data_IF_139032999551
#
_entry.id   IF_139032999551
#
_cell.length_a   1.000
_cell.length_b   1.000
_cell.length_c   1.000
_cell.angle_alpha   90.00
_cell.angle_beta   90.00
_cell.angle_gamma   90.00
#
_symmetry.space_group_name_H-M   'P 1'
#
loop_
_entity.id
_entity.type
_entity.pdbx_description
1 polymer ?
#
# COMPACT_ATOMS: atom_id res chain seq x y z
N UNK A 1 -14.20 -10.01 0.77
CA UNK A 1 -14.41 -9.40 2.34
C UNK A 1 -14.07 -10.15 3.28
N UNK A 2 -12.92 -9.80 3.99
CA UNK A 2 -13.02 -10.48 5.41
C UNK A 2 -13.79 -10.94 6.06
N UNK A 3 -13.67 -12.38 6.39
CA UNK A 3 -14.95 -13.42 6.91
C UNK A 3 -15.04 -12.14 8.62
N UNK A 4 -16.36 -12.43 8.42
CA UNK A 4 -16.88 -11.51 9.63
C UNK A 4 -16.42 -12.49 11.13
N UNK A 5 -15.84 -11.61 11.70
CA UNK A 5 -15.12 -12.03 13.11
C UNK A 5 -15.46 -11.35 13.92
N UNK A 6 -16.12 -12.18 15.09
CA UNK A 6 -16.78 -11.63 16.55
C UNK A 6 -15.36 -10.78 17.14
N UNK A 7 -14.50 -10.39 16.72
CA UNK A 7 -13.09 -9.10 17.07
C UNK A 7 -12.64 -8.53 16.09
N UNK A 8 -13.12 -6.83 16.29
CA UNK A 8 -12.45 -6.17 15.57
C UNK A 8 -10.80 -5.80 16.28
N UNK A 9 -9.70 -6.00 15.03
CA UNK A 9 -8.63 -6.32 15.37
C UNK A 9 -8.07 -4.20 15.50
N UNK A 10 -7.77 -3.53 16.68
CA UNK A 10 -7.36 -2.34 16.65
C UNK A 10 -6.11 -2.69 16.40
N UNK A 11 -5.25 -1.45 15.89
CA UNK A 11 -4.26 -0.98 16.18
C UNK A 11 -3.71 0.09 16.77
N UNK A 12 -3.24 0.40 18.10
CA UNK A 12 -3.30 1.22 18.97
C UNK A 12 -1.57 1.42 18.65
N UNK A 13 -1.61 3.03 18.35
CA UNK A 13 -0.51 3.51 18.31
C UNK A 13 -0.08 4.47 19.47
N UNK A 14 2.20 4.70 19.43
CA UNK A 14 2.12 5.13 20.66
C UNK A 14 1.96 6.72 21.11
N UNK A 15 1.75 7.19 22.41
CA UNK A 15 0.98 8.54 22.58
C UNK A 15 1.77 9.70 21.92
N UNK A 16 1.06 10.22 21.30
CA UNK A 16 1.74 11.49 20.42
C UNK A 16 2.44 11.41 19.23
N UNK A 17 1.85 10.08 18.54
CA UNK A 17 2.27 9.52 17.66
C UNK A 17 1.49 10.69 16.84
N UNK A 18 2.73 10.87 15.65
CA UNK A 18 1.63 12.18 14.42
C UNK A 18 1.70 11.23 13.03
N UNK A 19 0.79 12.01 12.10
CA UNK A 19 0.59 11.00 10.93
C UNK A 19 1.88 11.22 9.90
N UNK A 20 2.37 10.32 9.63
CA UNK A 20 3.50 10.27 8.48
C UNK A 20 2.88 10.24 6.99
N UNK A 21 3.99 11.61 6.36
CA UNK A 21 3.39 11.63 5.04
C UNK A 21 4.73 11.38 4.37
N UNK A 22 5.21 10.67 3.17
CA UNK A 22 6.54 10.20 3.05
C UNK A 22 5.69 10.39 1.25
N UNK A 23 6.79 11.22 0.35
CA UNK A 23 6.42 11.68 -0.95
C UNK A 23 6.78 9.86 -1.78
N UNK A 24 6.10 9.91 -3.09
CA UNK A 24 6.53 8.82 -3.66
C UNK A 24 7.98 8.64 -4.02
N UNK A 25 7.96 7.74 -4.73
CA UNK A 25 9.61 7.30 -4.98
C UNK A 25 9.28 7.78 -6.70
N UNK A 26 10.44 8.49 -7.32
CA UNK A 26 10.42 8.44 -8.96
C UNK A 26 10.27 7.60 -9.51
N UNK A 27 9.16 7.16 -10.65
CA UNK A 27 9.13 5.68 -11.32
C UNK A 27 9.23 6.11 -12.87
N UNK A 28 9.76 5.08 -13.49
CA UNK A 28 9.88 5.15 -15.04
C UNK A 28 8.19 4.78 -15.50
N UNK A 29 7.80 5.02 -17.01
CA UNK A 29 6.52 5.01 -16.86
C UNK A 29 6.34 3.13 -17.12
N UNK A 30 6.93 2.52 -17.15
CA UNK A 30 6.31 1.19 -16.90
C UNK A 30 6.32 0.84 -15.77
N UNK A 31 7.17 0.97 -14.73
CA UNK A 31 6.61 1.09 -13.44
C UNK A 31 5.59 1.73 -13.35
N UNK A 32 5.35 2.58 -13.83
CA UNK A 32 3.91 3.47 -13.47
C UNK A 32 2.76 2.93 -13.86
N UNK A 33 2.64 2.46 -15.20
CA UNK A 33 1.52 1.39 -15.89
C UNK A 33 1.38 -0.11 -14.83
N UNK A 34 2.46 -0.37 -14.29
CA UNK A 34 2.24 -1.34 -13.62
C UNK A 34 1.97 -1.19 -11.94
N UNK A 35 2.50 -0.09 -11.59
CA UNK A 35 1.22 0.43 -10.15
C UNK A 35 0.33 0.32 -10.49
N UNK A 36 -0.50 0.92 -11.23
CA UNK A 36 -1.75 1.16 -11.78
C UNK A 36 -2.63 -0.01 -11.90
N UNK A 37 -2.15 -1.20 -12.72
CA UNK A 37 -2.26 -2.23 -12.75
C UNK A 37 -2.96 -3.10 -11.90
N UNK A 38 -1.81 -3.32 -10.76
CA UNK A 38 -1.62 -3.96 -9.24
C UNK A 38 -2.24 -2.92 -8.37
N UNK A 39 -2.90 -1.77 -8.36
CA UNK A 39 -3.69 -0.91 -7.53
C UNK A 39 -5.12 -1.42 -8.37
N UNK A 40 -5.73 -1.41 -9.18
CA UNK A 40 -6.76 -1.34 -9.88
C UNK A 40 -7.41 -2.90 -9.41
N UNK A 41 -6.29 -3.89 -9.28
CA UNK A 41 -6.58 -5.54 -9.04
C UNK A 41 -6.85 -5.66 -7.71
N UNK A 42 -5.96 -4.89 -6.68
CA UNK A 42 -6.59 -4.60 -5.46
C UNK A 42 -7.92 -3.79 -4.55
N UNK A 43 -8.04 -2.94 -5.61
CA UNK A 43 -9.42 -2.45 -5.57
C UNK A 43 -10.59 -3.29 -6.04
N UNK A 44 -10.59 -3.93 -6.85
CA UNK A 44 -11.68 -4.94 -7.56
C UNK A 44 -11.55 -6.58 -6.63
N UNK A 45 -10.55 -6.43 -6.10
CA UNK A 45 -10.68 -7.56 -4.98
C UNK A 45 -11.38 -6.90 -3.38
N UNK A 46 -11.11 -5.52 -3.16
CA UNK A 46 -11.62 -5.19 -2.21
C UNK A 46 -11.12 -5.13 -1.09
N UNK A 47 -9.64 -5.43 -1.12
CA UNK A 47 -8.66 -5.77 -0.49
C UNK A 47 -8.15 -3.83 -0.16
N UNK A 48 -8.53 -2.84 -1.40
CA UNK A 48 -7.78 -1.24 -1.10
C UNK A 48 -8.98 -0.73 -1.18
N UNK A 49 -9.05 1.03 -0.42
CA UNK A 49 -10.59 1.72 -1.31
C UNK A 49 -9.61 3.00 -1.28
N UNK A 50 -9.82 3.65 -2.33
CA UNK A 50 -9.66 5.35 -1.78
C UNK A 50 -9.99 5.94 -0.60
N UNK A 51 -8.74 6.58 0.22
CA UNK A 51 -8.90 7.27 1.75
C UNK A 51 -8.21 8.82 1.40
N UNK A 52 -8.64 9.55 1.85
CA UNK A 52 -8.08 11.15 2.06
C UNK A 52 -7.46 11.12 3.87
N UNK A 53 -6.73 9.56 4.05
CA UNK A 53 -5.71 9.74 5.14
C UNK A 53 -4.78 10.98 5.44
N UNK A 54 -4.40 11.33 6.30
CA UNK A 54 -3.07 12.18 6.72
C UNK A 54 -2.01 11.56 6.45
N UNK A 55 -2.02 9.78 6.49
CA UNK A 55 -0.78 8.96 6.40
C UNK A 55 -0.21 8.91 4.98
N UNK A 56 0.36 8.87 4.41
CA UNK A 56 1.05 7.73 3.01
C UNK A 56 2.46 7.14 3.31
N UNK A 57 2.64 6.25 2.62
CA UNK A 57 3.86 5.63 2.68
C UNK A 57 4.18 5.54 1.38
N UNK A 58 5.45 5.74 0.49
CA UNK A 58 6.05 5.47 -0.45
C UNK A 58 6.06 3.95 -1.15
N UNK A 59 5.52 3.49 -2.19
CA UNK A 59 5.82 2.33 -3.16
C UNK A 59 6.83 2.15 -3.67
N UNK A 60 7.75 0.62 -3.87
CA UNK A 60 8.60 0.01 -4.09
C UNK A 60 8.41 -1.08 -4.94
N UNK A 61 9.29 -1.29 -6.36
CA UNK A 61 8.72 -2.54 -6.97
C UNK A 61 9.89 -3.33 -6.65
N UNK A 62 9.66 -4.78 -6.59
CA UNK A 62 11.13 -5.55 -6.59
C UNK A 62 11.06 -7.06 -7.89
N UNK A 63 11.78 -7.11 -7.52
CA UNK A 63 11.22 -8.11 -9.23
C UNK A 63 11.63 -9.51 -8.92
N UNK A 64 10.28 -9.86 -9.07
CA UNK A 64 10.59 -11.80 -8.29
C UNK A 64 11.63 -12.65 -9.38
N UNK A 65 11.35 -13.66 -8.93
CA UNK A 65 12.37 -15.07 -9.83
C UNK A 65 11.55 -15.02 -11.15
N UNK A 66 10.48 -15.34 -10.88
CA UNK A 66 9.67 -15.59 -12.51
C UNK A 66 9.62 -14.10 -13.46
N UNK A 67 10.43 -12.82 -12.96
CA UNK A 67 10.69 -12.00 -13.98
C UNK A 67 9.84 -10.96 -13.47
N UNK A 68 8.61 -11.44 -13.46
CA UNK A 68 7.25 -10.14 -12.38
C UNK A 68 7.96 -9.25 -11.62
N UNK A 69 7.23 -8.33 -11.36
CA UNK A 69 7.09 -7.01 -10.75
C UNK A 69 6.50 -7.51 -9.07
N UNK A 70 6.54 -6.78 -7.76
CA UNK A 70 6.00 -7.16 -6.95
C UNK A 70 5.70 -5.85 -6.05
N UNK A 71 4.59 -5.24 -6.45
CA UNK A 71 4.18 -3.70 -5.62
C UNK A 71 4.45 -3.83 -4.28
N UNK A 72 5.57 -3.27 -3.19
CA UNK A 72 6.00 -3.17 -1.77
C UNK A 72 5.70 -1.87 -1.33
N UNK A 73 4.86 -1.56 0.03
CA UNK A 73 4.96 -0.48 0.62
C UNK A 73 6.18 -0.71 1.63
N UNK A 74 6.38 1.33 2.02
CA UNK A 74 8.17 0.97 2.57
C UNK A 74 7.25 1.75 4.13
N UNK A 75 6.98 0.94 5.01
CA UNK A 75 6.72 1.06 5.99
C UNK A 75 7.61 1.38 7.34
N UNK A 76 8.97 2.12 7.10
CA UNK A 76 9.85 1.80 7.95
C UNK A 76 10.03 3.22 8.88
N UNK A 77 8.90 4.18 8.28
CA UNK A 77 8.69 5.03 8.93
C UNK A 77 8.48 5.48 10.60
#
# INVERSE_FOLDING_TARGET
MPPDRDIDICIDLEPGTRSIFIPPYRMASAKLKELTAQIQELLDKGFSRPSASLWGAPILFVKKNDGSMRMCIDYRS
#
